data_IF_038398443786
#
_entry.id   IF_038398443786
#
_cell.length_a   1.000
_cell.length_b   1.000
_cell.length_c   1.000
_cell.angle_alpha   90.00
_cell.angle_beta   90.00
_cell.angle_gamma   90.00
#
_symmetry.space_group_name_H-M   'P 1'
#
loop_
_entity.id
_entity.type
_entity.pdbx_description
1 polymer ?
#
# COMPACT_ATOMS: atom_id res chain seq x y z
N UNK A 1 -1.25 -10.07 -16.73
CA UNK A 1 -1.76 -8.43 -16.67
C UNK A 1 -2.88 -8.54 -15.91
N UNK A 2 -2.52 -7.43 -14.59
CA UNK A 2 -2.81 -7.96 -13.13
C UNK A 2 -4.17 -7.16 -13.26
N UNK A 3 -4.68 -8.20 -12.55
CA UNK A 3 -6.20 -8.04 -11.74
C UNK A 3 -6.04 -6.65 -11.04
N UNK A 4 -5.55 -5.70 -10.62
CA UNK A 4 -5.14 -4.58 -9.95
C UNK A 4 -5.85 -3.34 -10.94
N UNK A 5 -6.58 -3.56 -12.09
CA UNK A 5 -7.13 -2.84 -12.88
C UNK A 5 -8.67 -2.95 -12.50
N UNK A 6 -9.17 -4.29 -11.53
CA UNK A 6 -10.59 -4.35 -11.08
C UNK A 6 -10.76 -3.07 -10.24
N UNK A 7 -9.49 -2.38 -9.45
CA UNK A 7 -9.16 -1.42 -8.67
C UNK A 7 -9.95 0.10 -9.35
N UNK A 8 -10.21 -0.20 -10.74
CA UNK A 8 -10.34 0.91 -11.15
C UNK A 8 -11.84 1.46 -11.34
N UNK A 9 -12.53 0.92 -10.50
CA UNK A 9 -14.27 0.75 -10.95
C UNK A 9 -14.64 2.30 -10.18
N UNK A 10 -15.38 3.38 -10.13
CA UNK A 10 -15.80 4.49 -10.12
C UNK A 10 -16.38 4.84 -8.28
N UNK A 11 -16.07 3.75 -7.68
CA UNK A 11 -16.30 3.90 -5.80
C UNK A 11 -15.11 2.73 -5.58
N UNK A 12 -13.82 3.62 -5.74
CA UNK A 12 -12.71 2.82 -5.78
C UNK A 12 -12.39 2.78 -4.51
N UNK A 13 -12.08 1.46 -3.97
CA UNK A 13 -11.58 1.49 -2.31
C UNK A 13 -10.32 2.61 -1.40
N UNK A 14 -11.17 2.71 -0.77
CA UNK A 14 -10.55 4.22 0.05
C UNK A 14 -9.12 3.36 0.91
N UNK A 15 -9.52 2.40 1.36
CA UNK A 15 -8.11 1.78 2.04
C UNK A 15 -8.31 0.17 1.84
N UNK A 16 -7.00 -0.35 0.84
CA UNK A 16 -7.17 -1.34 0.79
C UNK A 16 -5.98 -2.59 1.20
N UNK A 17 -6.32 -3.43 1.85
CA UNK A 17 -5.49 -4.64 2.20
C UNK A 17 -5.16 -5.43 1.47
N UNK A 18 -3.88 -6.27 1.14
CA UNK A 18 -3.10 -7.35 0.53
C UNK A 18 -2.37 -8.31 1.77
N UNK A 19 -3.02 -9.09 1.79
CA UNK A 19 -2.61 -10.27 2.45
C UNK A 19 -1.57 -11.17 1.58
N UNK A 20 -0.16 -11.66 1.84
CA UNK A 20 0.55 -12.69 0.98
C UNK A 20 1.18 -13.60 2.00
N UNK A 21 1.50 -14.87 1.31
CA UNK A 21 2.09 -15.62 2.11
C UNK A 21 4.01 -15.31 1.75
N UNK A 22 3.62 -14.66 0.80
CA UNK A 22 4.65 -14.43 -1.11
C UNK A 22 5.21 -12.83 -0.81
N UNK A 23 6.92 -12.77 -0.09
CA UNK A 23 7.26 -11.94 0.23
C UNK A 23 7.92 -11.02 -1.45
N UNK A 24 7.79 -12.11 -2.51
CA UNK A 24 7.79 -11.47 -4.15
C UNK A 24 6.95 -10.64 -4.56
N UNK A 25 5.48 -11.14 -3.84
CA UNK A 25 4.67 -10.47 -4.19
C UNK A 25 4.72 -8.85 -4.22
N UNK A 26 5.29 -8.49 -2.88
CA UNK A 26 5.16 -7.13 -2.46
C UNK A 26 5.99 -5.57 -3.92
N UNK A 27 6.54 -6.37 -4.99
CA UNK A 27 7.48 -5.78 -5.78
C UNK A 27 5.93 -5.62 -7.20
N UNK A 28 5.52 -7.03 -7.03
CA UNK A 28 4.65 -6.80 -8.29
C UNK A 28 3.79 -5.73 -7.75
N UNK A 29 3.00 -5.85 -5.89
CA UNK A 29 2.49 -4.70 -6.06
C UNK A 29 2.69 -3.38 -5.64
N UNK A 30 4.05 -2.81 -5.51
CA UNK A 30 4.60 -1.70 -6.25
C UNK A 30 4.55 -1.56 -7.51
N UNK A 31 5.16 -2.12 -8.63
CA UNK A 31 4.48 -2.00 -9.87
C UNK A 31 3.41 -1.51 -10.19
N UNK A 32 2.37 -2.25 -9.33
CA UNK A 32 0.92 -2.41 -10.22
C UNK A 32 0.52 -0.21 -9.20
N UNK A 33 1.03 -0.53 -8.35
CA UNK A 33 0.47 0.72 -7.75
C UNK A 33 1.01 1.72 -7.92
N UNK A 34 2.39 1.79 -8.91
CA UNK A 34 2.62 2.66 -9.85
C UNK A 34 1.85 3.33 -11.23
N UNK A 35 1.74 1.98 -12.00
CA UNK A 35 1.21 2.02 -12.85
C UNK A 35 -0.21 2.84 -12.15
N UNK A 36 -0.80 2.41 -11.21
CA UNK A 36 -2.23 2.87 -10.62
C UNK A 36 -2.24 4.63 -10.52
N UNK A 37 -0.77 4.39 -9.32
CA UNK A 37 -0.41 5.73 -8.79
C UNK A 37 -0.45 6.74 -9.52
N UNK A 38 0.45 6.63 -10.64
CA UNK A 38 1.27 7.81 -11.51
C UNK A 38 0.17 8.09 -12.96
N UNK A 39 -0.60 7.64 -13.24
CA UNK A 39 -1.91 8.14 -13.81
C UNK A 39 -3.24 9.34 -13.34
N UNK A 40 -3.19 9.02 -11.98
CA UNK A 40 -4.10 9.13 -11.25
C UNK A 40 -3.71 10.06 -10.23
N UNK A 41 -2.98 10.18 -9.45
CA UNK A 41 -2.29 10.96 -8.08
C UNK A 41 -1.37 12.25 -8.44
N UNK A 42 -1.57 13.12 -7.72
CA UNK A 42 -0.44 14.38 -7.74
C UNK A 42 1.22 13.50 -6.92
N UNK A 43 0.51 12.75 -5.83
CA UNK A 43 1.35 12.45 -4.70
C UNK A 43 1.70 11.52 -4.87
N UNK A 44 2.91 9.93 -4.64
CA UNK A 44 2.54 9.00 -4.30
C UNK A 44 3.66 8.79 -2.93
N UNK A 45 3.62 8.35 -1.69
CA UNK A 45 4.59 7.58 -0.59
C UNK A 45 4.33 6.08 -0.65
N UNK A 46 5.56 6.03 -1.16
CA UNK A 46 5.76 4.26 -0.68
C UNK A 46 6.95 4.22 0.36
N UNK A 47 6.48 3.10 1.64
CA UNK A 47 6.97 2.96 2.63
C UNK A 47 7.40 1.76 2.55
N UNK A 48 8.32 1.31 2.90
CA UNK A 48 9.12 0.34 3.02
C UNK A 48 9.99 0.02 4.38
N UNK A 49 10.02 -1.12 5.16
CA UNK A 49 11.11 -1.57 5.93
C UNK A 49 11.99 -1.83 5.20
N UNK A 50 13.25 -0.78 5.41
CA UNK A 50 14.23 -0.95 4.63
C UNK A 50 15.96 -1.02 5.48
N UNK A 51 16.34 -2.32 5.40
CA UNK A 51 17.60 -2.30 5.92
C UNK A 51 19.13 -1.79 4.51
N UNK A 52 18.00 -1.83 3.41
CA UNK A 52 18.87 -1.63 1.89
C UNK A 52 19.48 -2.37 1.31
N UNK A 53 19.38 -3.00 0.33
CA UNK A 53 20.25 -3.56 -0.90
C UNK A 53 19.97 -2.95 -2.11
N UNK A 54 18.21 -2.61 -2.30
CA UNK A 54 17.93 -2.22 -3.97
C UNK A 54 16.57 -1.51 -3.66
N UNK A 55 16.25 -0.46 -4.51
CA UNK A 55 15.03 0.18 -4.66
C UNK A 55 14.44 -0.96 -5.37
N UNK A 56 13.21 -1.11 -5.28
CA UNK A 56 12.19 -2.06 -6.38
C UNK A 56 12.51 -2.56 -7.79
N UNK A 57 12.70 -3.12 -8.23
CA UNK A 57 13.02 -3.86 -9.40
C UNK A 57 11.42 -3.06 -10.39
N UNK A 58 12.32 -2.33 -11.05
CA UNK A 58 10.94 -1.53 -11.46
C UNK A 58 11.55 -1.66 -13.25
N UNK A 59 10.75 -2.07 -14.15
CA UNK A 59 10.64 -2.45 -15.22
C UNK A 59 11.79 -1.02 -16.04
N UNK A 60 12.65 -1.45 -16.95
CA UNK A 60 13.24 0.01 -17.66
C UNK A 60 12.09 0.85 -18.05
N UNK A 61 11.39 0.65 -18.72
CA UNK A 61 10.32 1.22 -19.41
C UNK A 61 9.73 2.61 -18.47
N UNK A 62 9.48 1.82 -17.37
CA UNK A 62 8.77 3.49 -16.32
C UNK A 62 9.96 4.02 -16.09
N UNK A 63 10.95 3.99 -15.82
CA UNK A 63 12.26 4.91 -16.22
C UNK A 63 12.47 5.75 -17.81
N UNK A 64 11.79 5.70 -19.31
CA UNK A 64 11.52 6.54 -20.00
C UNK A 64 10.70 7.37 -19.71
N UNK A 65 10.13 7.54 -18.84
CA UNK A 65 9.50 8.85 -18.40
C UNK A 65 9.57 8.93 -16.86
N UNK A 66 10.76 10.25 -17.12
CA UNK A 66 11.00 10.49 -15.69
C UNK A 66 10.28 11.76 -14.67
N UNK A 67 9.11 12.10 -15.58
CA UNK A 67 8.27 12.69 -14.92
C UNK A 67 7.32 11.47 -13.72
N UNK A 68 6.94 10.30 -14.39
CA UNK A 68 6.07 9.77 -13.48
C UNK A 68 7.07 8.99 -12.12
N UNK A 69 8.53 9.22 -12.35
CA UNK A 69 9.24 8.49 -11.05
C UNK A 69 8.86 10.02 -9.97
N UNK A 70 8.97 11.43 -10.49
CA UNK A 70 9.29 12.36 -9.79
C UNK A 70 7.73 12.76 -8.85
N UNK A 71 6.79 12.28 -8.74
CA UNK A 71 5.38 12.03 -8.64
C UNK A 71 5.78 11.00 -7.07
N UNK A 72 6.69 10.23 -7.25
CA UNK A 72 7.29 9.53 -5.72
C UNK A 72 7.77 9.71 -4.91
N UNK A 73 7.43 9.75 -3.33
CA UNK A 73 8.44 9.87 -2.62
C UNK A 73 8.58 8.00 -1.65
N UNK A 74 10.34 8.24 -1.63
CA UNK A 74 10.71 6.71 -1.15
C UNK A 74 10.56 7.07 -0.10
N UNK A 75 10.16 6.48 1.28
CA UNK A 75 10.81 6.57 2.54
C UNK A 75 11.06 5.08 3.38
N UNK A 76 11.99 4.68 3.58
CA UNK A 76 12.47 3.56 3.62
C UNK A 76 13.17 3.51 5.19
N UNK A 77 12.51 2.88 6.24
CA UNK A 77 12.27 2.31 7.53
C UNK A 77 13.33 1.58 8.34
N UNK A 78 13.88 1.73 8.68
CA UNK A 78 14.73 0.77 9.66
C UNK A 78 13.81 -0.20 10.73
N UNK A 79 12.31 -0.19 11.18
CA UNK A 79 11.45 -0.91 12.01
C UNK A 79 9.83 -1.07 11.92
N UNK A 80 9.87 0.45 11.42
CA UNK A 80 8.31 0.90 11.78
C UNK A 80 7.62 1.57 10.17
N UNK A 81 7.56 0.34 9.39
CA UNK A 81 6.91 1.15 8.03
C UNK A 81 5.52 1.35 8.43
N UNK A 82 4.61 0.72 9.29
CA UNK A 82 3.30 1.15 9.78
C UNK A 82 3.25 2.70 10.56
N UNK A 83 4.16 2.98 11.27
CA UNK A 83 4.05 4.36 12.25
C UNK A 83 4.53 5.44 10.95
N UNK A 84 5.54 5.07 10.40
CA UNK A 84 5.78 6.27 8.95
C UNK A 84 4.42 6.94 8.29
N UNK A 85 3.79 5.63 8.30
CA UNK A 85 3.10 5.39 7.15
C UNK A 85 1.30 6.34 8.17
N UNK A 86 1.42 6.05 9.68
CA UNK A 86 0.42 7.06 10.34
C UNK A 86 0.74 8.66 10.32
N UNK A 87 2.11 8.73 10.37
CA UNK A 87 2.79 10.13 10.39
C UNK A 87 2.08 10.77 9.22
N UNK A 88 2.16 10.02 8.62
CA UNK A 88 2.09 11.02 6.92
C UNK A 88 0.57 11.09 6.29
N UNK A 89 -0.44 10.00 7.48
CA UNK A 89 -1.67 10.41 7.51
C UNK A 89 -2.30 11.15 7.85
N UNK A 90 -1.48 11.79 9.05
CA UNK A 90 -1.98 13.12 9.51
C UNK A 90 -1.15 14.21 9.24
N UNK A 91 -0.15 14.22 8.40
CA UNK A 91 0.33 15.65 7.53
C UNK A 91 -0.43 16.39 6.98
N UNK A 92 -0.54 17.65 7.47
CA UNK A 92 -1.64 18.47 6.88
C UNK A 92 -1.21 18.75 5.41
N UNK A 93 0.05 18.68 5.28
CA UNK A 93 0.36 18.76 3.61
C UNK A 93 0.10 17.99 2.49
N UNK A 94 0.69 16.47 3.51
CA UNK A 94 0.25 15.16 2.68
C UNK A 94 -1.30 15.41 2.87
N UNK A 95 -2.41 15.59 3.28
CA UNK A 95 -3.54 15.57 3.35
C UNK A 95 -4.18 16.91 2.30
N UNK A 96 -3.73 18.01 2.17
CA UNK A 96 -3.85 19.03 1.29
C UNK A 96 -4.55 18.50 -0.34
N UNK A 97 -3.18 17.30 -0.76
CA UNK A 97 -3.00 16.86 -2.01
C UNK A 97 -3.75 16.01 -2.50
N UNK A 98 -4.06 15.28 -3.92
CA UNK A 98 -4.65 13.82 -3.83
C UNK A 98 -3.24 13.08 -3.87
N UNK A 99 -2.94 12.14 -3.11
CA UNK A 99 -2.39 11.26 -2.46
C UNK A 99 -2.93 10.18 -2.38
N UNK A 100 -1.45 8.79 -2.82
CA UNK A 100 -1.26 7.53 -2.58
C UNK A 100 -0.52 7.30 -1.66
N UNK A 101 -0.78 6.71 -0.11
CA UNK A 101 -0.07 6.24 0.85
C UNK A 101 0.13 4.31 0.38
N UNK A 102 1.60 4.10 -0.17
CA UNK A 102 1.85 2.66 -0.17
C UNK A 102 2.53 2.15 0.52
N UNK A 103 2.29 0.78 1.82
CA UNK A 103 3.05 0.73 2.59
C UNK A 103 3.37 -0.70 2.63
N UNK A 104 4.65 -1.31 2.61
CA UNK A 104 4.96 -2.98 2.57
C UNK A 104 5.44 -3.29 3.67
N UNK A 105 4.63 -4.32 4.69
CA UNK A 105 5.01 -4.69 5.87
C UNK A 105 5.55 -5.83 5.77
N UNK A 106 6.70 -6.52 6.05
CA UNK A 106 7.07 -7.87 6.46
C UNK A 106 7.20 -8.64 7.69
N UNK A 107 7.54 -9.66 7.96
CA UNK A 107 7.08 -10.07 9.11
C UNK A 107 7.39 -10.00 10.33
N UNK A 108 8.81 -9.02 10.16
CA UNK A 108 9.23 -8.25 11.31
C UNK A 108 8.00 -6.67 11.47
N UNK A 109 7.50 -6.55 10.76
CA UNK A 109 7.05 -4.80 10.76
C UNK A 109 5.36 -4.95 11.55
N UNK A 110 5.56 -6.30 12.62
CA UNK A 110 4.31 -6.19 13.33
C UNK A 110 4.25 -5.27 14.24
N UNK A 111 3.50 -4.72 14.95
CA UNK A 111 3.40 -3.55 15.60
C UNK A 111 2.99 -3.99 17.30
N UNK A 112 2.42 -5.44 16.75
CA UNK A 112 0.98 -5.95 17.64
C UNK A 112 -0.12 -5.03 17.31
N UNK A 113 -1.67 -6.33 18.01
CA UNK A 113 -2.66 -6.14 17.31
C UNK A 113 -3.34 -4.43 17.46
N UNK A 114 -3.15 -3.76 18.91
CA UNK A 114 -3.75 -2.40 19.22
C UNK A 114 -2.78 -1.42 18.40
N UNK A 115 -1.39 -1.40 18.52
CA UNK A 115 -0.84 -0.11 16.97
C UNK A 115 -1.25 -1.01 15.78
N UNK A 116 -1.47 -1.85 15.42
CA UNK A 116 -1.85 -1.67 14.04
C UNK A 116 -3.16 -1.61 13.68
N UNK A 117 -4.42 -2.43 14.89
CA UNK A 117 -5.78 -1.44 14.51
C UNK A 117 -5.59 -0.31 14.45
N UNK A 118 -4.67 1.07 15.28
CA UNK A 118 -4.82 2.08 15.76
C UNK A 118 -4.47 2.74 13.97
N UNK A 119 -3.05 2.09 13.37
CA UNK A 119 -2.49 2.89 12.26
C UNK A 119 -3.47 2.51 11.04
N UNK A 120 -4.36 1.24 10.93
CA UNK A 120 -5.02 1.40 9.79
C UNK A 120 -6.36 2.02 9.87
N UNK A 121 -6.88 2.06 11.49
CA UNK A 121 -7.84 3.22 11.75
C UNK A 121 -7.41 4.66 11.01
N UNK A 122 -6.13 4.85 11.38
CA UNK A 122 -5.44 6.82 10.73
C UNK A 122 -5.70 6.15 9.38
N UNK A 123 -5.45 5.37 8.86
CA UNK A 123 -5.27 4.57 7.54
C UNK A 123 -6.18 5.12 6.65
N UNK A 124 -7.37 4.56 7.44
CA UNK A 124 -8.84 4.49 6.85
C UNK A 124 -9.60 5.84 6.97
N UNK A 125 -9.14 6.72 7.71
CA UNK A 125 -9.35 8.32 7.99
C UNK A 125 -9.24 8.87 6.80
N UNK A 126 -7.33 8.76 6.70
CA UNK A 126 -6.79 9.50 5.74
C UNK A 126 -6.92 9.15 4.52
N UNK A 127 -7.56 7.99 3.62
CA UNK A 127 -8.30 8.01 2.25
C UNK A 127 -9.58 7.38 2.66
N UNK A 128 -9.72 9.07 1.86
CA UNK A 128 -11.61 10.21 1.73
C UNK A 128 -10.72 11.49 0.76
N UNK A 129 -11.45 11.57 -0.02
CA UNK A 129 -11.88 12.60 -0.50
C UNK A 129 -10.53 12.65 -1.86
N UNK A 130 -10.45 11.41 -2.48
CA UNK A 130 -8.76 11.38 -3.43
C UNK A 130 -7.68 11.51 -2.77
N UNK A 131 -7.97 10.89 -1.57
CA UNK A 131 -6.47 10.12 -0.94
C UNK A 131 -6.84 8.73 -0.72
N UNK A 132 -6.07 7.58 -0.88
CA UNK A 132 -6.13 6.66 -0.57
C UNK A 132 -4.65 5.72 0.03
N UNK A 133 -5.09 4.72 0.67
CA UNK A 133 -3.90 3.95 1.30
C UNK A 133 -4.09 2.26 0.94
N UNK A 134 -3.26 1.67 0.51
CA UNK A 134 -2.81 0.07 -0.09
C UNK A 134 -1.82 -0.36 1.30
N UNK A 135 -2.09 -0.93 1.97
CA UNK A 135 -1.17 -1.74 2.44
C UNK A 135 -0.74 -2.88 2.58
N UNK A 136 0.15 -3.79 2.52
CA UNK A 136 0.44 -5.33 2.19
C UNK A 136 1.28 -5.65 3.19
N UNK A 137 0.52 -6.81 3.67
CA UNK A 137 0.71 -7.38 5.36
C UNK A 137 1.65 -9.28 4.53
N UNK A 138 2.18 -9.90 5.36
CA UNK A 138 2.24 -11.20 5.16
C UNK A 138 0.70 -11.83 6.34
N UNK A 139 0.47 -12.98 5.39
CA UNK A 139 -0.96 -13.53 5.48
C UNK A 139 -0.95 -13.78 7.14
N UNK A 140 -1.76 -13.56 7.90
CA UNK A 140 -2.68 -13.78 8.85
C UNK A 140 -3.93 -13.70 9.46
N UNK A 141 -4.37 -14.48 10.41
CA UNK A 141 -5.72 -14.68 10.07
C UNK A 141 -6.10 -13.64 11.26
N UNK A 142 -5.26 -13.12 12.59
CA UNK A 142 -5.73 -12.05 13.22
C UNK A 142 -5.41 -10.88 12.67
N UNK A 143 -4.41 -10.62 11.70
CA UNK A 143 -4.66 -9.48 10.51
C UNK A 143 -5.57 -9.53 9.82
N UNK A 144 -6.38 -10.78 9.50
CA UNK A 144 -7.96 -10.48 8.45
C UNK A 144 -8.41 -9.88 9.82
N UNK A 145 -8.77 -10.52 10.66
CA UNK A 145 -9.99 -10.10 11.34
C UNK A 145 -9.83 -8.72 11.81
N UNK A 146 -8.90 -7.79 12.56
CA UNK A 146 -8.40 -6.86 12.68
C UNK A 146 -8.49 -5.77 11.52
N UNK A 147 -8.10 -5.98 10.00
CA UNK A 147 -8.42 -5.25 8.96
C UNK A 147 -9.82 -5.39 8.56
N UNK A 148 -10.51 -6.10 8.83
CA UNK A 148 -11.88 -6.57 8.27
C UNK A 148 -12.42 -5.07 9.17
N UNK A 149 -12.22 -4.66 9.93
CA UNK A 149 -12.99 -3.55 11.08
C UNK A 149 -12.86 -2.40 10.11
N UNK A 150 -12.04 -2.14 8.95
CA UNK A 150 -11.28 -0.81 8.55
C UNK A 150 -11.63 -0.98 6.99
N UNK A 151 -11.62 -1.74 6.28
CA UNK A 151 -12.21 -2.59 5.13
C UNK A 151 -12.63 -3.04 5.03
N UNK A 152 -13.64 -3.76 3.37
CA UNK A 152 -14.07 -4.42 2.95
C UNK A 152 -13.17 -5.06 2.16
N UNK A 153 -12.13 -3.92 1.55
CA UNK A 153 -11.28 -4.47 0.25
C UNK A 153 -10.18 -5.29 0.95
N UNK A 154 -9.94 -6.21 1.43
CA UNK A 154 -9.20 -7.08 2.15
C UNK A 154 -8.95 -8.52 0.69
N UNK A 155 -7.70 -8.33 -0.03
CA UNK A 155 -7.45 -9.23 -0.73
C UNK A 155 -6.49 -10.37 -0.61
N UNK A 156 -5.99 -11.46 -0.81
CA UNK A 156 -5.15 -12.38 -0.49
C UNK A 156 -4.98 -12.28 -1.40
N UNK A 157 -3.37 -12.32 -1.59
CA UNK A 157 -2.52 -12.68 -3.06
C UNK A 157 -1.91 -13.79 -3.06
N UNK A 158 -2.12 -14.68 -4.13
CA UNK A 158 -1.86 -16.20 -4.73
C UNK A 158 -0.15 -16.14 -5.32
N UNK A 159 0.65 -17.12 -5.14
CA UNK A 159 2.13 -17.24 -5.55
C UNK A 159 2.04 -16.68 -7.11
N UNK A 160 0.93 -17.03 -7.69
CA UNK A 160 0.82 -16.65 -9.35
C UNK A 160 0.72 -15.37 -9.30
N UNK A 161 0.11 -14.43 -8.53
CA UNK A 161 0.47 -13.29 -8.77
C UNK A 161 -1.84 -12.64 -8.81
N UNK A 162 -2.69 -13.77 -8.29
CA UNK A 162 -3.80 -13.92 -8.72
C UNK A 162 -4.23 -13.40 -7.17
N UNK A 163 -5.34 -12.58 -8.02
CA UNK A 163 -5.81 -11.66 -6.04
C UNK A 163 -7.53 -12.28 -6.14
N UNK A 164 -7.60 -12.40 -5.06
CA UNK A 164 -8.62 -12.96 -4.52
C UNK A 164 -9.52 -11.96 -3.32
N UNK A 165 -10.18 -11.81 -3.54
CA UNK A 165 -11.40 -10.93 -2.36
C UNK A 165 -12.03 -11.79 -1.77
N UNK A 166 -11.67 -11.67 -0.23
CA UNK A 166 -11.90 -12.02 1.34
C UNK A 166 -14.12 -12.31 1.27
N UNK A 167 -13.95 -10.63 0.79
CA UNK A 167 -15.15 -10.95 1.33
C UNK A 167 -16.70 -10.34 0.20
N UNK A 168 -16.07 -10.99 -1.11
CA UNK A 168 -17.49 -11.33 -2.32
C UNK A 168 -17.78 -13.14 -2.31
#
# INVERSE_FOLDING_TARGET
MSELHLLEDRISPDLIILLSSYPRIHNKLFVAALDWGTARYRKTHYIRRGRFTSVPAVPSEYFADPARLKTIQFHYVEDLPLEKAAELSLDSRVRADETLIIVECDVNSYLGEQATANTLALLASFSRHSRRSIVSFPYCEDLLNIASLFTKHIFIVSNDGNLKNIQD
#
